data_IF_771724321418
#
_entry.id   IF_771724321418
#
_cell.length_a   1.000
_cell.length_b   1.000
_cell.length_c   1.000
_cell.angle_alpha   90.00
_cell.angle_beta   90.00
_cell.angle_gamma   90.00
#
_symmetry.space_group_name_H-M   'P 1'
#
loop_
_entity.id
_entity.type
_entity.pdbx_description
1 polymer ?
#
# COMPACT_ATOMS: atom_id res chain seq x y z
N UNK A 1 -32.04 13.98 11.24
CA UNK A 1 -30.82 12.42 11.71
C UNK A 1 -31.78 11.59 12.32
N UNK A 2 -31.44 11.77 13.46
CA UNK A 2 -31.65 11.02 15.10
C UNK A 2 -33.23 10.18 14.66
N UNK A 3 -34.34 11.02 13.72
CA UNK A 3 -35.19 10.01 14.01
C UNK A 3 -36.03 9.08 12.72
N UNK A 4 -35.51 9.62 11.55
CA UNK A 4 -35.77 9.11 10.06
C UNK A 4 -34.46 7.93 9.68
N UNK A 5 -33.31 8.07 9.98
CA UNK A 5 -31.73 7.84 9.42
C UNK A 5 -32.15 6.41 9.95
N UNK A 6 -31.67 5.42 9.18
CA UNK A 6 -31.26 3.89 9.74
C UNK A 6 -29.76 3.65 9.56
N UNK A 7 -29.12 4.11 8.66
CA UNK A 7 -27.70 4.32 9.08
C UNK A 7 -26.95 5.49 8.64
N UNK A 8 -26.12 5.83 9.29
CA UNK A 8 -25.01 7.10 9.47
C UNK A 8 -23.81 7.07 8.91
N UNK A 9 -23.64 7.41 7.81
CA UNK A 9 -22.06 7.65 7.37
C UNK A 9 -21.73 9.12 7.26
N UNK A 10 -20.17 8.93 8.06
CA UNK A 10 -19.54 10.36 7.80
C UNK A 10 -18.83 10.36 6.20
N UNK A 11 -18.56 11.66 6.25
CA UNK A 11 -17.09 12.13 4.60
C UNK A 11 -16.27 12.24 5.35
N UNK A 12 -14.85 11.79 4.94
CA UNK A 12 -13.50 12.33 5.72
C UNK A 12 -13.18 12.35 3.99
N UNK A 13 -12.05 12.60 4.27
CA UNK A 13 -10.64 13.21 3.15
C UNK A 13 -9.65 13.28 4.05
N UNK A 14 -8.65 12.76 2.86
CA UNK A 14 -7.35 12.39 2.87
C UNK A 14 -6.85 13.86 2.83
N UNK A 15 -5.24 13.91 3.79
CA UNK A 15 -4.81 15.25 3.77
C UNK A 15 -3.24 15.08 2.56
N UNK A 16 -3.69 15.49 1.60
CA UNK A 16 -2.64 15.52 0.39
C UNK A 16 -1.22 16.13 0.71
N UNK A 17 -1.09 16.99 1.87
CA UNK A 17 -0.61 18.13 1.84
C UNK A 17 1.05 17.29 2.59
N UNK A 18 0.61 16.24 3.29
CA UNK A 18 1.48 15.28 3.59
C UNK A 18 2.04 14.23 2.96
N UNK A 19 1.65 13.86 2.07
CA UNK A 19 2.39 13.03 0.80
C UNK A 19 3.36 13.54 0.03
N UNK A 20 4.36 12.73 -0.43
CA UNK A 20 4.97 13.38 -1.56
C UNK A 20 4.88 13.05 -2.84
N UNK A 21 3.34 13.82 -2.84
CA UNK A 21 2.50 13.17 -4.32
C UNK A 21 2.30 14.75 -5.09
N UNK A 22 2.84 14.89 -6.52
CA UNK A 22 1.96 16.19 -7.17
C UNK A 22 0.62 16.33 -6.79
N UNK A 23 -0.30 15.39 -6.72
CA UNK A 23 -1.62 15.50 -6.51
C UNK A 23 -2.00 16.07 -5.19
N UNK A 24 -2.98 17.46 -5.59
CA UNK A 24 -3.26 18.23 -4.10
C UNK A 24 -4.25 18.08 -3.90
N UNK A 25 -5.21 17.32 -5.21
CA UNK A 25 -6.82 17.29 -4.36
C UNK A 25 -6.88 15.89 -3.67
N UNK A 26 -7.72 15.99 -2.78
CA UNK A 26 -8.06 15.05 -1.85
C UNK A 26 -8.68 13.89 -2.54
N UNK A 27 -8.74 12.71 -1.89
CA UNK A 27 -9.85 12.30 -2.20
C UNK A 27 -11.12 12.11 -0.99
N UNK A 28 -11.99 11.78 -1.18
CA UNK A 28 -13.17 12.01 -0.06
C UNK A 28 -14.30 10.35 -0.04
N UNK A 29 -14.39 10.31 0.94
CA UNK A 29 -14.85 8.61 0.69
C UNK A 29 -16.00 8.81 1.87
N UNK A 30 -17.22 8.07 1.90
CA UNK A 30 -18.12 7.72 2.91
C UNK A 30 -17.99 6.99 3.95
N UNK A 31 -17.77 6.66 5.34
CA UNK A 31 -17.67 5.78 5.82
C UNK A 31 -18.34 5.18 7.04
N UNK A 32 -19.09 3.80 6.90
CA UNK A 32 -19.99 3.72 7.91
C UNK A 32 -20.01 3.52 9.17
N UNK A 33 -20.43 4.51 10.38
CA UNK A 33 -20.40 4.10 11.73
C UNK A 33 -21.50 3.04 11.94
N UNK A 34 -20.61 1.71 12.66
CA UNK A 34 -21.50 0.45 13.22
C UNK A 34 -20.89 1.20 14.53
N UNK A 35 -21.62 0.32 15.18
CA UNK A 35 -22.18 0.12 16.74
C UNK A 35 -23.12 0.77 17.28
N UNK A 36 -23.85 0.62 18.45
CA UNK A 36 -24.94 1.67 19.40
C UNK A 36 -25.54 2.43 18.43
N UNK A 37 -26.60 2.89 19.02
CA UNK A 37 -27.85 3.69 18.71
C UNK A 37 -27.58 4.85 17.75
N UNK A 38 -28.84 5.11 16.83
CA UNK A 38 -28.61 6.04 15.77
C UNK A 38 -28.39 7.76 16.39
N UNK A 39 -28.89 7.96 17.56
CA UNK A 39 -28.86 9.05 18.22
C UNK A 39 -26.66 8.80 18.65
N UNK A 40 -26.66 8.05 19.37
CA UNK A 40 -25.25 7.95 19.98
C UNK A 40 -24.10 8.33 18.51
N UNK A 41 -24.62 7.40 17.55
CA UNK A 41 -23.71 7.54 16.40
C UNK A 41 -23.92 9.03 15.63
N UNK A 42 -24.69 10.00 15.63
CA UNK A 42 -24.94 11.27 15.06
C UNK A 42 -24.12 11.84 16.61
N UNK A 43 -24.62 11.73 17.40
CA UNK A 43 -23.46 12.84 18.64
C UNK A 43 -22.13 12.25 18.10
N UNK A 44 -21.42 10.96 18.36
CA UNK A 44 -19.80 10.61 18.05
C UNK A 44 -20.04 11.62 16.76
N UNK A 45 -20.25 11.61 15.66
CA UNK A 45 -20.24 12.14 14.12
C UNK A 45 -19.93 13.86 14.67
N UNK A 46 -20.77 14.20 15.44
CA UNK A 46 -21.05 15.57 15.33
C UNK A 46 -19.62 16.43 16.89
N UNK A 47 -19.39 15.48 17.87
CA UNK A 47 -17.84 15.57 18.08
C UNK A 47 -16.28 15.60 17.50
N UNK A 48 -16.53 14.95 16.54
CA UNK A 48 -15.52 14.72 15.52
C UNK A 48 -15.47 15.41 14.66
N UNK A 49 -16.83 16.03 14.43
CA UNK A 49 -16.31 16.89 13.26
C UNK A 49 -15.35 18.29 12.93
N UNK A 50 -14.60 17.96 11.95
CA UNK A 50 -13.55 18.65 11.66
C UNK A 50 -12.07 18.39 12.53
N UNK A 51 -12.21 17.10 13.21
CA UNK A 51 -11.50 16.45 13.99
C UNK A 51 -10.49 15.46 12.84
N UNK A 52 -9.21 15.21 13.08
CA UNK A 52 -8.55 14.66 12.33
C UNK A 52 -8.83 12.57 12.87
N UNK A 53 -8.81 11.78 12.51
CA UNK A 53 -9.08 10.41 13.16
C UNK A 53 -7.60 9.27 12.54
N UNK A 54 -6.96 8.92 13.23
CA UNK A 54 -5.85 8.43 12.84
C UNK A 54 -6.10 6.97 12.85
N UNK A 55 -5.61 5.99 12.38
CA UNK A 55 -5.66 4.72 11.78
C UNK A 55 -5.35 4.05 12.93
N UNK A 56 -4.51 3.82 13.89
CA UNK A 56 -4.31 3.54 15.11
C UNK A 56 -5.90 3.28 15.69
N UNK A 57 -6.71 4.33 15.71
CA UNK A 57 -8.09 4.40 15.93
C UNK A 57 -9.00 3.79 15.40
N UNK A 58 -8.55 3.43 14.33
CA UNK A 58 -9.86 2.74 13.10
C UNK A 58 -9.33 0.68 13.09
N UNK A 59 -8.22 0.71 13.01
CA UNK A 59 -7.91 -0.52 13.04
C UNK A 59 -6.63 -1.17 14.25
N UNK A 60 -6.65 -2.45 14.28
CA UNK A 60 -5.96 -2.71 15.04
C UNK A 60 -4.66 -3.73 14.93
N UNK A 61 -3.80 -3.53 15.72
CA UNK A 61 -2.11 -4.79 15.15
C UNK A 61 -2.85 -6.06 15.59
N UNK A 62 -2.60 -6.79 14.51
CA UNK A 62 -2.52 -8.48 14.02
C UNK A 62 -3.91 -8.31 13.66
N UNK A 63 -4.65 -7.49 13.42
CA UNK A 63 -5.87 -7.32 12.91
C UNK A 63 -6.34 -7.81 11.27
N UNK A 64 -7.24 -8.66 10.93
CA UNK A 64 -7.64 -9.24 9.50
C UNK A 64 -8.35 -8.72 9.34
N UNK A 65 -7.90 -7.77 7.33
CA UNK A 65 -8.54 -6.65 7.10
C UNK A 65 -8.80 -6.68 5.70
N UNK A 66 -9.77 -6.10 4.90
CA UNK A 66 -10.14 -6.46 3.51
C UNK A 66 -9.31 -5.15 3.08
N UNK A 67 -8.48 -5.20 1.70
CA UNK A 67 -8.51 -4.52 0.73
C UNK A 67 -8.41 -3.94 -0.41
N UNK A 68 -9.07 -3.09 -0.88
CA UNK A 68 -10.16 -2.12 -1.88
C UNK A 68 -9.20 -1.73 -2.86
N UNK A 69 -8.93 -1.89 -3.95
CA UNK A 69 -8.18 -1.34 -4.83
C UNK A 69 -8.91 -1.36 -6.34
N UNK A 70 -8.12 -0.33 -6.72
CA UNK A 70 -8.07 -0.88 -8.53
C UNK A 70 -6.56 -1.23 -9.39
N UNK A 71 -6.80 -2.53 -9.65
CA UNK A 71 -5.36 -3.24 -9.80
C UNK A 71 -4.67 -2.69 -11.05
N UNK A 72 -3.55 -2.89 -11.19
CA UNK A 72 -2.40 -2.38 -12.31
C UNK A 72 -2.83 -2.38 -13.48
N UNK A 73 -3.19 -1.21 -14.44
CA UNK A 73 -3.41 -1.36 -15.85
C UNK A 73 -2.54 -2.28 -16.50
N UNK A 74 -3.20 -3.11 -17.43
CA UNK A 74 -1.84 -3.22 -18.74
C UNK A 74 -2.43 -2.92 -20.09
N UNK A 75 -3.66 -2.20 -20.40
CA UNK A 75 -4.23 -1.85 -21.69
C UNK A 75 -4.68 -2.76 -21.97
N UNK A 76 -4.85 -2.80 -23.41
CA UNK A 76 -5.46 -3.58 -24.44
C UNK A 76 -4.55 -4.63 -24.41
N UNK A 77 -4.58 -6.21 -24.18
CA UNK A 77 -4.38 -7.45 -24.51
C UNK A 77 -4.83 -8.83 -25.37
N UNK A 78 -4.19 -9.69 -26.12
CA UNK A 78 -4.29 -10.51 -26.42
C UNK A 78 -4.50 -11.89 -25.15
N UNK A 79 -5.64 -13.35 -26.15
CA UNK A 79 -6.17 -13.99 -25.16
C UNK A 79 -4.86 -14.53 -24.36
N UNK A 80 -3.80 -15.00 -25.17
CA UNK A 80 -3.02 -15.58 -24.49
C UNK A 80 -2.32 -14.80 -23.26
N UNK A 81 -2.44 -13.65 -22.79
CA UNK A 81 -1.78 -12.33 -21.87
C UNK A 81 -3.07 -12.28 -20.81
N UNK A 82 -4.10 -12.34 -21.37
CA UNK A 82 -5.57 -11.62 -20.65
C UNK A 82 -6.01 -12.77 -19.82
N UNK A 83 -6.39 -13.81 -21.09
CA UNK A 83 -6.97 -15.40 -20.16
C UNK A 83 -5.93 -16.24 -19.88
N UNK A 84 -4.97 -16.44 -20.25
CA UNK A 84 -3.73 -17.60 -20.14
C UNK A 84 -4.08 -18.74 -21.30
N UNK A 85 -4.62 -18.35 -22.28
CA UNK A 85 -4.75 -19.32 -23.13
C UNK A 85 -3.58 -19.74 -23.63
N UNK A 86 -3.21 -21.48 -23.75
CA UNK A 86 -2.55 -21.84 -24.37
C UNK A 86 -1.87 -21.44 -25.49
N UNK A 87 -0.72 -21.35 -26.25
CA UNK A 87 -0.28 -20.96 -27.65
C UNK A 87 -0.41 -21.72 -28.31
N UNK A 88 -1.04 -21.72 -29.58
CA UNK A 88 -0.81 -22.34 -30.40
C UNK A 88 0.60 -22.75 -31.42
N UNK A 89 0.79 -24.16 -31.82
CA UNK A 89 1.85 -24.56 -32.43
C UNK A 89 3.16 -23.70 -33.33
N UNK A 90 4.51 -23.42 -33.61
CA UNK A 90 5.14 -22.31 -34.03
C UNK A 90 4.64 -22.25 -35.54
N UNK A 91 4.08 -23.32 -36.39
CA UNK A 91 4.17 -23.57 -37.89
C UNK A 91 2.47 -22.94 -37.90
N UNK A 92 1.79 -22.26 -37.28
CA UNK A 92 0.36 -21.73 -37.30
C UNK A 92 0.36 -20.89 -37.98
N UNK A 93 -0.06 -20.87 -39.08
CA UNK A 93 -0.55 -19.33 -40.54
C UNK A 93 -1.18 -18.25 -39.76
N UNK A 94 -0.97 -16.99 -40.22
CA UNK A 94 -1.34 -16.02 -39.14
C UNK A 94 -1.54 -15.60 -37.35
N UNK A 95 -0.25 -16.19 -37.46
CA UNK A 95 0.19 -15.72 -35.57
C UNK A 95 -0.17 -17.04 -35.08
N UNK A 96 0.54 -17.02 -33.58
CA UNK A 96 0.05 -18.42 -32.90
C UNK A 96 -0.73 -17.98 -31.93
N UNK A 97 -1.21 -16.64 -31.10
CA UNK A 97 -1.03 -16.07 -30.27
C UNK A 97 -2.27 -15.51 -30.39
N UNK A 98 -3.77 -16.91 -30.26
CA UNK A 98 -4.72 -16.76 -30.40
C UNK A 98 -5.57 -18.05 -30.20
N UNK A 99 -7.07 -18.14 -29.86
CA UNK A 99 -7.77 -19.03 -29.21
C UNK A 99 -7.80 -20.03 -31.00
N UNK A 100 -7.88 -20.81 -31.27
CA UNK A 100 -7.97 -21.71 -32.42
C UNK A 100 -9.56 -21.34 -32.76
N UNK A 101 -10.50 -22.37 -31.90
CA UNK A 101 -11.57 -22.21 -32.48
C UNK A 101 -12.85 -21.40 -31.37
N UNK A 102 -13.50 -20.45 -31.83
CA UNK A 102 -14.17 -19.08 -30.77
C UNK A 102 -15.60 -20.42 -30.65
N UNK A 103 -16.17 -21.40 -31.03
CA UNK A 103 -17.65 -21.72 -30.92
C UNK A 103 -17.63 -22.97 -31.74
N UNK A 104 -18.86 -23.18 -31.17
CA UNK A 104 -19.48 -24.48 -32.43
C UNK A 104 -20.06 -23.33 -33.71
N UNK A 105 -21.07 -24.24 -34.43
CA UNK A 105 -21.23 -23.77 -35.19
C UNK A 105 -23.01 -23.27 -35.10
N UNK A 106 -23.47 -24.18 -34.07
CA UNK A 106 -24.40 -23.86 -33.36
C UNK A 106 -24.37 -24.31 -32.24
N UNK A 107 -24.97 -22.66 -31.10
CA UNK A 107 -25.36 -22.10 -31.55
C UNK A 107 -24.73 -20.77 -32.62
N UNK A 108 -25.25 -20.20 -33.36
CA UNK A 108 -24.94 -19.13 -34.77
C UNK A 108 -24.51 -18.08 -33.92
N UNK A 109 -23.80 -17.90 -32.53
CA UNK A 109 -23.07 -16.59 -32.32
C UNK A 109 -22.03 -17.23 -30.60
N UNK A 110 -21.37 -15.96 -30.45
CA UNK A 110 -19.81 -15.95 -30.04
C UNK A 110 -20.64 -15.97 -28.70
N UNK A 111 -20.20 -16.79 -27.43
CA UNK A 111 -20.91 -17.02 -26.41
C UNK A 111 -20.16 -15.88 -25.08
N UNK A 112 -20.56 -15.32 -24.26
CA UNK A 112 -19.88 -14.63 -23.37
C UNK A 112 -18.37 -15.03 -22.91
N UNK A 113 -18.56 -16.05 -22.49
CA UNK A 113 -17.50 -17.04 -22.01
C UNK A 113 -16.08 -17.14 -22.80
N UNK A 114 -16.75 -17.52 -23.99
CA UNK A 114 -15.12 -17.79 -24.71
C UNK A 114 -13.76 -16.14 -24.54
N UNK A 115 -12.94 -16.62 -24.54
CA UNK A 115 -11.88 -15.89 -24.05
C UNK A 115 -11.42 -15.04 -25.75
N UNK A 116 -11.31 -13.74 -25.27
CA UNK A 116 -11.55 -12.86 -26.43
C UNK A 116 -10.88 -11.59 -25.89
N UNK A 117 -9.70 -11.16 -26.74
CA UNK A 117 -8.41 -10.37 -26.17
C UNK A 117 -9.84 -9.04 -25.80
N UNK A 118 -8.77 -8.02 -25.43
CA UNK A 118 -9.24 -6.23 -24.59
C UNK A 118 -8.71 -6.14 -23.52
N UNK A 119 -9.08 -5.57 -22.50
CA UNK A 119 -8.64 -4.63 -21.35
C UNK A 119 -7.87 -5.64 -20.75
N UNK A 120 -6.89 -5.32 -20.02
CA UNK A 120 -6.17 -6.72 -19.02
C UNK A 120 -6.06 -5.33 -17.87
N UNK A 121 -6.07 -5.58 -16.91
CA UNK A 121 -6.06 -5.18 -15.43
C UNK A 121 -6.78 -3.33 -15.44
N UNK A 122 -6.78 -3.09 -14.56
CA UNK A 122 -7.16 -1.63 -14.00
C UNK A 122 -8.84 -1.76 -14.02
N UNK A 123 -8.93 -3.25 -13.20
CA UNK A 123 -9.95 -3.72 -12.46
C UNK A 123 -9.83 -3.32 -10.91
N UNK A 124 -11.26 -2.86 -11.03
CA UNK A 124 -11.62 -2.89 -8.90
C UNK A 124 -11.57 -4.10 -8.48
N UNK A 125 -10.86 -4.89 -7.59
CA UNK A 125 -10.67 -5.59 -6.96
C UNK A 125 -10.91 -5.92 -5.68
N UNK A 126 -11.03 -6.75 -4.38
CA UNK A 126 -11.74 -7.03 -3.32
C UNK A 126 -10.62 -8.09 -2.93
N UNK A 127 -9.52 -7.87 -2.48
CA UNK A 127 -8.91 -8.86 -1.68
C UNK A 127 -9.42 -8.75 -0.08
N UNK A 128 -9.42 -10.06 0.18
CA UNK A 128 -10.14 -10.59 1.62
C UNK A 128 -9.02 -10.95 2.39
N UNK A 129 -9.03 -10.85 3.92
CA UNK A 129 -8.00 -11.06 4.65
C UNK A 129 -6.61 -11.33 4.85
N UNK A 130 -6.59 -9.69 4.39
CA UNK A 130 -5.09 -9.12 4.70
C UNK A 130 -4.74 -8.70 6.09
N UNK A 131 -3.87 -9.61 6.68
CA UNK A 131 -3.60 -9.48 8.04
C UNK A 131 -2.46 -8.20 8.36
N UNK A 132 -2.81 -7.51 9.28
CA UNK A 132 -2.10 -6.31 9.78
C UNK A 132 -1.26 -6.83 10.45
N UNK A 133 0.48 -6.72 10.17
CA UNK A 133 1.88 -6.96 10.79
C UNK A 133 2.29 -5.48 12.08
N UNK A 134 2.13 -4.68 11.55
CA UNK A 134 2.61 -3.27 12.33
C UNK A 134 1.52 -2.30 11.81
N UNK A 135 1.21 -1.46 13.03
CA UNK A 135 0.89 -0.17 12.60
C UNK A 135 1.87 0.83 13.01
N UNK A 136 2.47 1.30 12.27
CA UNK A 136 3.82 2.45 12.74
C UNK A 136 3.48 3.60 12.76
N UNK A 137 3.90 4.14 13.69
CA UNK A 137 3.23 5.53 14.24
C UNK A 137 4.52 6.54 12.41
N UNK A 138 4.17 7.74 12.26
CA UNK A 138 4.67 8.67 11.39
C UNK A 138 5.98 9.27 12.12
N UNK A 139 6.94 9.96 11.28
CA UNK A 139 7.83 10.68 12.47
C UNK A 139 7.32 11.92 13.25
N UNK A 140 7.47 12.03 14.59
CA UNK A 140 7.14 12.72 15.25
C UNK A 140 8.05 13.42 16.00
N UNK A 141 7.76 14.15 16.98
CA UNK A 141 8.71 15.06 17.93
C UNK A 141 8.63 14.44 19.06
N UNK A 142 9.68 13.82 20.03
CA UNK A 142 9.35 13.29 21.64
C UNK A 142 10.62 14.17 22.15
N UNK A 143 10.07 15.06 23.42
CA UNK A 143 11.33 15.36 23.94
C UNK A 143 12.65 16.38 22.93
N UNK A 144 11.54 17.08 22.06
CA UNK A 144 12.98 17.97 21.04
C UNK A 144 13.60 17.30 20.24
N UNK A 145 13.50 15.46 20.21
CA UNK A 145 13.93 14.75 19.20
C UNK A 145 13.16 14.52 18.21
N UNK A 146 13.30 14.53 17.16
CA UNK A 146 12.70 13.54 15.81
C UNK A 146 13.10 12.05 16.29
N UNK A 147 11.89 11.40 16.24
CA UNK A 147 12.00 9.88 16.32
C UNK A 147 11.56 9.22 15.11
N UNK A 148 12.44 8.64 14.93
CA UNK A 148 12.76 7.88 13.46
C UNK A 148 12.81 6.42 13.17
N UNK A 149 12.64 5.76 14.51
CA UNK A 149 12.44 4.65 14.71
C UNK A 149 11.21 3.69 14.62
N UNK A 150 10.65 3.68 13.36
CA UNK A 150 9.37 2.91 13.17
C UNK A 150 9.51 2.09 12.52
N UNK A 151 10.41 1.57 11.86
CA UNK A 151 11.05 0.22 12.13
C UNK A 151 12.08 -0.76 12.81
N UNK A 152 12.26 -0.19 13.95
CA UNK A 152 13.22 -0.67 15.21
C UNK A 152 11.80 -1.70 15.84
N UNK A 153 12.37 -2.95 16.00
CA UNK A 153 11.51 -4.02 16.62
C UNK A 153 12.32 -4.19 18.71
N UNK A 154 11.62 -5.30 18.82
CA UNK A 154 11.95 -5.52 20.18
C UNK A 154 12.89 -6.32 19.96
N UNK A 155 13.35 -6.83 19.26
CA UNK A 155 15.15 -8.01 18.94
C UNK A 155 16.04 -7.09 18.12
N UNK A 156 15.83 -5.80 17.24
CA UNK A 156 16.33 -4.74 16.50
C UNK A 156 16.19 -3.52 17.03
N UNK A 157 17.20 -3.19 17.77
CA UNK A 157 17.41 -1.86 18.73
C UNK A 157 17.80 -0.94 17.72
N UNK A 158 18.63 -1.15 16.32
CA UNK A 158 18.89 -0.23 15.42
C UNK A 158 17.98 1.06 15.26
N UNK A 159 18.26 2.48 15.45
CA UNK A 159 17.31 4.00 14.87
C UNK A 159 17.41 3.48 13.73
N UNK A 160 16.14 2.76 12.94
CA UNK A 160 15.77 2.73 11.33
C UNK A 160 14.43 3.37 11.32
N UNK A 161 14.45 3.85 10.45
CA UNK A 161 12.92 4.24 9.97
C UNK A 161 12.67 3.34 8.25
N UNK A 162 10.90 2.85 8.34
CA UNK A 162 10.71 2.06 7.49
C UNK A 162 10.79 2.63 5.88
N UNK A 163 11.35 3.45 5.79
CA UNK A 163 11.99 4.32 4.25
C UNK A 163 13.51 3.75 3.87
N UNK A 164 13.75 2.65 2.98
CA UNK A 164 14.40 2.13 2.69
C UNK A 164 15.73 3.22 2.41
N UNK A 165 16.96 2.72 2.35
CA UNK A 165 18.14 3.37 1.74
C UNK A 165 17.70 3.82 0.53
N UNK A 166 17.59 5.62 0.16
CA UNK A 166 17.48 6.10 -1.17
C UNK A 166 15.50 6.35 -1.40
N UNK A 167 14.95 5.67 -0.26
CA UNK A 167 13.67 5.71 -0.56
C UNK A 167 12.94 4.63 -0.85
N UNK A 168 11.77 4.99 -0.66
CA UNK A 168 10.77 3.66 -1.88
C UNK A 168 10.65 4.07 -3.15
N UNK A 169 10.89 2.96 -4.39
CA UNK A 169 11.62 3.30 -6.00
C UNK A 169 10.12 3.85 -6.32
N UNK A 170 10.19 5.10 -6.97
CA UNK A 170 8.82 5.47 -7.34
C UNK A 170 7.64 6.07 -6.23
N UNK A 171 7.94 5.92 -4.97
CA UNK A 171 6.92 6.63 -4.12
C UNK A 171 7.81 7.65 -3.24
N UNK A 172 8.64 7.86 -2.51
CA UNK A 172 9.47 8.94 -1.91
C UNK A 172 9.37 8.29 -0.71
N UNK A 173 9.70 8.98 0.22
CA UNK A 173 10.04 8.87 1.90
C UNK A 173 8.20 8.73 2.49
N UNK A 174 8.39 7.92 3.84
CA UNK A 174 7.25 7.30 4.22
C UNK A 174 7.41 8.43 5.75
N UNK A 175 6.78 9.39 5.97
CA UNK A 175 6.61 9.98 7.20
C UNK A 175 5.86 9.94 8.18
N UNK A 176 4.76 9.60 7.28
CA UNK A 176 3.49 9.18 8.45
C UNK A 176 2.79 8.51 8.34
N UNK A 177 1.83 8.22 9.31
CA UNK A 177 1.76 6.47 9.74
C UNK A 177 1.48 5.78 9.12
N UNK A 178 1.34 4.24 8.95
CA UNK A 178 1.43 3.33 7.74
C UNK A 178 0.89 2.37 8.58
N UNK A 179 0.13 1.36 7.69
CA UNK A 179 0.13 0.22 8.05
C UNK A 179 1.04 -1.09 7.21
N UNK A 180 1.58 -1.88 7.26
CA UNK A 180 2.30 -3.38 7.30
C UNK A 180 1.05 -4.09 6.76
N UNK A 181 1.06 -4.17 5.47
CA UNK A 181 0.19 -5.90 5.66
C UNK A 181 0.74 -6.97 5.49
N UNK A 182 0.31 -7.91 5.30
CA UNK A 182 0.80 -9.67 4.60
C UNK A 182 0.88 -9.54 3.33
N UNK A 183 2.07 -9.73 3.06
CA UNK A 183 1.68 -10.19 0.91
C UNK A 183 1.47 -8.91 0.58
N UNK A 184 1.53 -9.18 -0.76
CA UNK A 184 0.62 -8.24 -1.98
C UNK A 184 -0.32 -8.23 -2.14
N UNK A 185 -0.51 -6.80 -2.52
CA UNK A 185 -2.09 -5.75 -2.64
C UNK A 185 -2.06 -5.28 -4.03
N UNK A 186 -3.11 -5.05 -4.84
CA UNK A 186 -3.52 -4.94 -5.68
C UNK A 186 -3.15 -3.12 -5.96
N UNK A 187 -2.86 -3.69 -7.01
CA UNK A 187 -2.40 -1.62 -7.57
C UNK A 187 -1.14 -1.54 -7.85
N UNK A 188 -0.62 0.26 -8.30
CA UNK A 188 0.29 0.85 -8.14
C UNK A 188 1.15 1.22 -7.47
N UNK A 189 2.03 1.84 -7.16
CA UNK A 189 2.82 2.37 -6.13
C UNK A 189 2.06 4.03 -6.06
N UNK A 190 1.81 4.79 -5.32
CA UNK A 190 1.25 5.93 -5.28
C UNK A 190 -0.37 5.81 -5.62
N UNK A 191 -0.45 4.22 -5.29
CA UNK A 191 -2.17 4.14 -5.62
C UNK A 191 -3.43 4.11 -4.46
N UNK A 192 -4.54 5.03 -4.24
CA UNK A 192 -4.95 5.33 -3.10
C UNK A 192 -5.90 3.85 -2.89
N UNK A 193 -5.61 3.20 -1.79
CA UNK A 193 -6.39 1.94 -1.52
C UNK A 193 -7.16 2.05 -0.52
N UNK A 194 -7.91 1.56 -0.57
CA UNK A 194 -9.34 1.40 0.54
C UNK A 194 -9.54 -0.01 1.80
N UNK A 195 -9.06 0.37 3.15
CA UNK A 195 -9.25 -0.69 3.56
C UNK A 195 -10.16 -0.53 4.29
N UNK A 196 -10.86 -1.82 4.40
CA UNK A 196 -12.26 -2.09 5.37
C UNK A 196 -11.77 -3.29 5.75
N UNK A 197 -12.69 -2.84 7.47
CA UNK A 197 -12.79 -4.30 8.55
C UNK A 197 -13.19 -5.55 7.91
N UNK A 198 -13.20 -6.55 8.60
CA UNK A 198 -13.22 -7.85 7.54
C UNK A 198 -15.01 -7.97 7.97
N UNK A 199 -15.77 -8.54 6.68
CA UNK A 199 -16.89 -8.38 6.88
C UNK A 199 -17.37 -10.15 7.53
N UNK A 200 -16.12 -11.08 7.51
CA UNK A 200 -16.32 -12.50 8.47
C UNK A 200 -16.04 -12.56 9.59
N UNK A 201 -16.38 -13.14 10.97
CA UNK A 201 -15.96 -13.60 11.65
C UNK A 201 -14.85 -14.54 11.52
N UNK A 202 -14.04 -14.28 12.17
CA UNK A 202 -12.47 -15.09 11.91
C UNK A 202 -12.23 -16.16 12.87
N UNK A 203 -12.29 -16.99 12.80
CA UNK A 203 -12.10 -18.32 13.87
C UNK A 203 -10.57 -19.36 13.79
N UNK A 204 -10.18 -19.20 12.37
CA UNK A 204 -8.58 -20.12 12.26
C UNK A 204 -7.68 -19.11 13.55
N UNK A 205 -7.17 -20.22 13.76
CA UNK A 205 -5.30 -20.06 14.61
C UNK A 205 -4.83 -19.14 13.59
N UNK A 206 -4.41 -19.58 12.09
CA UNK A 206 -3.54 -18.70 11.39
C UNK A 206 -4.30 -16.84 11.69
N UNK A 207 -5.76 -16.69 11.44
CA UNK A 207 -6.30 -15.44 11.40
C UNK A 207 -6.13 -14.51 12.74
N UNK A 208 -6.30 -15.24 14.21
CA UNK A 208 -6.28 -14.73 15.30
C UNK A 208 -4.76 -14.68 16.20
N UNK A 209 -3.66 -15.37 15.27
CA UNK A 209 -2.30 -15.15 15.54
C UNK A 209 -1.76 -14.22 15.83
N UNK A 210 -1.08 -13.58 16.98
CA UNK A 210 -0.24 -12.17 17.04
C UNK A 210 0.76 -12.38 16.70
N UNK A 211 1.10 -11.14 16.31
CA UNK A 211 2.56 -11.09 15.14
C UNK A 211 3.47 -9.79 15.98
N UNK A 212 4.38 -10.86 16.01
CA UNK A 212 5.68 -10.11 16.80
C UNK A 212 7.12 -10.22 15.02
N UNK A 213 6.84 -8.73 15.21
CA UNK A 213 8.18 -8.63 13.91
C UNK A 213 9.59 -8.18 14.74
N UNK A 214 10.07 -9.23 14.60
CA UNK A 214 11.74 -9.41 14.80
C UNK A 214 13.08 -8.71 14.31
N UNK A 215 12.61 -8.22 12.58
CA UNK A 215 13.56 -7.86 12.19
C UNK A 215 12.92 -6.92 10.95
N UNK A 216 12.78 -6.01 10.14
CA UNK A 216 12.27 -5.49 9.40
C UNK A 216 13.73 -5.42 8.70
N UNK A 217 13.42 -5.52 6.78
CA UNK A 217 14.65 -5.09 5.97
C UNK A 217 14.42 -3.75 5.39
N UNK A 218 15.32 -2.84 5.65
CA UNK A 218 15.32 -1.70 5.27
C UNK A 218 16.36 -1.14 4.00
N UNK A 219 17.27 -2.32 3.69
CA UNK A 219 17.99 -2.18 2.83
C UNK A 219 17.73 -1.69 1.13
N UNK A 220 17.93 -1.11 0.57
CA UNK A 220 17.83 -0.32 -0.75
C UNK A 220 17.18 -1.10 -1.72
N UNK A 221 15.83 -0.70 -2.28
CA UNK A 221 15.06 -1.65 -3.14
C UNK A 221 15.39 -0.85 -4.40
N UNK A 222 16.19 0.07 -4.90
CA UNK A 222 16.75 0.64 -5.82
C UNK A 222 17.82 -0.12 -6.54
N UNK A 223 17.94 -1.62 -7.39
CA UNK A 223 18.77 -2.22 -6.95
C UNK A 223 19.46 -3.31 -6.04
N UNK A 224 20.36 -3.79 -6.07
CA UNK A 224 20.76 -4.77 -4.93
C UNK A 224 21.53 -4.05 -3.60
N UNK A 225 20.33 -3.87 -2.61
CA UNK A 225 21.20 -3.48 -1.15
C UNK A 225 21.73 -4.39 -0.28
N UNK A 226 22.97 -4.10 -0.32
CA UNK A 226 23.56 -4.71 0.71
C UNK A 226 23.47 -4.42 2.49
N UNK A 227 23.31 -3.21 2.78
CA UNK A 227 23.19 -2.39 4.27
C UNK A 227 22.32 -1.90 4.31
N UNK A 228 21.71 -2.24 5.54
CA UNK A 228 20.17 -1.93 6.04
C UNK A 228 20.18 0.12 6.71
N UNK A 229 21.24 0.70 6.82
CA UNK A 229 21.40 2.25 7.02
C UNK A 229 22.58 2.53 6.80
N UNK A 230 22.19 4.33 6.45
CA UNK A 230 23.41 4.86 5.91
C UNK A 230 24.71 5.06 6.57
N UNK A 231 24.81 4.53 8.06
CA UNK A 231 25.58 4.87 8.70
C UNK A 231 26.80 3.12 9.11
N UNK A 232 25.78 2.28 8.90
CA UNK A 232 26.16 0.91 8.83
C UNK A 232 27.11 0.78 7.50
N UNK A 233 26.71 1.06 6.18
CA UNK A 233 27.23 1.34 4.99
C UNK A 233 28.72 2.25 5.22
N UNK A 234 28.56 3.28 5.75
CA UNK A 234 29.92 4.43 5.80
C UNK A 234 30.76 3.73 6.88
N UNK A 235 30.49 2.84 8.06
CA UNK A 235 31.45 2.28 8.81
C UNK A 235 32.25 0.88 8.15
N UNK A 236 31.16 0.63 7.15
CA UNK A 236 31.78 -0.98 6.54
C UNK A 236 32.50 -0.12 5.35
N UNK A 237 32.40 0.85 4.48
CA UNK A 237 33.34 1.60 3.42
C UNK A 237 34.26 2.25 4.01
N UNK A 238 34.39 2.50 5.06
CA UNK A 238 35.43 3.58 5.61
C UNK A 238 35.41 5.06 4.88
N UNK A 239 35.83 5.92 5.31
CA UNK A 239 36.18 7.79 4.43
C UNK A 239 36.14 7.26 3.13
N UNK A 240 35.71 7.95 2.14
CA UNK A 240 36.06 7.63 0.63
C UNK A 240 36.02 9.47 0.31
N UNK A 241 37.14 9.17 -1.00
CA UNK A 241 37.23 10.74 -1.17
C UNK A 241 36.30 11.75 -1.35
N UNK A 242 34.80 11.72 -1.25
CA UNK A 242 33.64 12.68 -1.37
C UNK A 242 33.72 13.22 0.00
N UNK A 243 33.90 12.32 0.68
CA UNK A 243 33.81 12.82 2.47
C UNK A 243 34.82 13.83 3.00
N UNK A 244 36.31 13.00 2.34
CA UNK A 244 37.59 14.16 2.93
C UNK A 244 37.20 15.54 2.18
N UNK A 245 37.17 15.65 0.93
CA UNK A 245 36.61 16.80 -0.07
C UNK A 245 35.50 17.77 0.72
N UNK A 246 34.54 17.36 1.07
CA UNK A 246 33.59 17.95 2.19
C UNK A 246 34.22 18.49 3.59
N UNK A 247 35.32 17.62 3.94
CA UNK A 247 36.09 18.13 5.20
C UNK A 247 36.58 19.38 5.55
N UNK A 248 37.27 19.80 3.94
CA UNK A 248 38.32 20.73 3.69
C UNK A 248 37.49 22.56 3.63
N UNK A 249 38.07 23.19 4.69
CA UNK A 249 37.37 24.33 4.79
C UNK A 249 37.46 24.82 3.32
N UNK A 250 36.55 25.75 3.46
CA UNK A 250 36.51 26.09 1.50
C UNK A 250 37.88 27.88 2.41
N UNK A 251 39.06 27.78 1.45
CA UNK A 251 39.47 28.43 1.72
C UNK A 251 39.33 29.77 0.98
N UNK A 252 39.07 30.76 1.83
CA UNK A 252 38.39 32.00 1.91
C UNK A 252 39.69 32.51 0.81
N UNK A 253 39.13 33.11 -0.52
CA UNK A 253 39.80 33.78 -1.78
C UNK A 253 39.66 34.93 -1.40
N UNK A 254 40.51 35.83 -0.68
CA UNK A 254 41.34 37.08 -0.87
C UNK A 254 41.67 36.98 -2.26
N UNK A 255 41.35 37.57 -3.17
CA UNK A 255 42.01 38.71 -3.84
C UNK A 255 41.04 40.16 -4.08
#
# INVERSE_FOLDING_TARGET
MKKYCKVIRVIVHTQMKLLPFRQKKAHIMEIQLNGGTVAEKVAWAQARLEKQVPVHSVFSQSEVIDVIAVTKGRGVKGVTSRWHTKKLPRKTHKGLRKVACIGAWHPARVGCSIARAGQKGYHHRTELNKKIYRIGRGLHMEDGKMVRNNASTSYDVTDKSITPLGGFPHYGEVNNDFVMLKGCIAGTKKRVITLRKSLLVHHSRRALENIELKFIDTTSKFGHGCFQTAQEKRAFMGPQKKHLEKEKPETSGNV
#
